data_IF_364102817359
#
_entry.id   IF_364102817359
#
_cell.length_a   1.000
_cell.length_b   1.000
_cell.length_c   1.000
_cell.angle_alpha   90.00
_cell.angle_beta   90.00
_cell.angle_gamma   90.00
#
_symmetry.space_group_name_H-M   'P 1'
#
loop_
_entity.id
_entity.type
_entity.pdbx_description
1 polymer ?
#
# COMPACT_ATOMS: atom_id res chain seq x y z
N UNK A 1 -2.40 4.75 18.50
CA UNK A 1 -2.45 6.19 18.30
C UNK A 1 -3.78 6.61 17.29
N UNK A 2 -4.65 7.57 17.43
CA UNK A 2 -5.49 7.57 16.12
C UNK A 2 -5.07 8.69 15.49
N UNK A 3 -5.39 8.64 13.89
CA UNK A 3 -5.28 9.01 12.70
C UNK A 3 -6.14 9.94 12.51
N UNK A 4 -6.20 11.31 12.29
CA UNK A 4 -7.56 12.50 11.54
C UNK A 4 -6.94 12.48 9.99
N UNK A 5 -7.96 12.60 9.73
CA UNK A 5 -8.52 12.19 8.47
C UNK A 5 -8.30 14.03 7.55
N UNK A 6 -7.59 14.35 7.11
CA UNK A 6 -7.55 15.73 6.47
C UNK A 6 -7.70 16.91 5.35
N UNK A 7 -7.86 15.12 4.41
CA UNK A 7 -8.92 15.92 2.95
C UNK A 7 -9.44 14.67 2.56
N UNK A 8 -10.63 15.31 1.55
CA UNK A 8 -11.06 13.52 0.76
C UNK A 8 -11.22 14.51 -0.73
N UNK A 9 -10.28 13.18 -1.92
CA UNK A 9 -10.28 14.05 -3.22
C UNK A 9 -11.07 13.39 -4.53
N UNK A 10 -12.23 14.01 -4.84
CA UNK A 10 -12.92 13.26 -5.43
C UNK A 10 -11.89 13.23 -7.20
N UNK A 11 -12.10 11.80 -7.62
CA UNK A 11 -11.39 11.41 -8.74
C UNK A 11 -12.97 11.31 -10.30
N UNK A 12 -12.93 12.43 -10.93
CA UNK A 12 -13.95 12.50 -12.14
C UNK A 12 -13.27 12.14 -13.37
N UNK A 13 -13.63 10.85 -14.25
CA UNK A 13 -13.93 10.81 -15.11
C UNK A 13 -14.91 11.66 -16.22
N UNK A 14 -14.13 12.78 -16.91
CA UNK A 14 -14.63 13.33 -17.81
C UNK A 14 -15.26 12.47 -18.72
N UNK A 15 -16.29 11.39 -19.23
CA UNK A 15 -16.95 11.25 -20.18
C UNK A 15 -18.15 10.25 -20.19
N UNK A 16 -18.54 10.02 -18.64
CA UNK A 16 -19.64 9.04 -18.01
C UNK A 16 -20.04 10.21 -17.05
N UNK A 17 -21.68 10.07 -16.75
CA UNK A 17 -22.35 10.61 -15.96
C UNK A 17 -22.80 9.48 -15.36
N UNK A 18 -22.16 9.48 -14.04
CA UNK A 18 -22.57 8.39 -12.96
C UNK A 18 -20.99 9.05 -11.69
N UNK A 19 -20.74 10.21 -10.61
CA UNK A 19 -19.79 10.47 -9.99
C UNK A 19 -19.62 9.35 -8.88
N UNK A 20 -18.29 8.66 -8.67
CA UNK A 20 -17.95 8.26 -7.54
C UNK A 20 -16.71 9.50 -7.13
N UNK A 21 -15.86 8.98 -6.03
CA UNK A 21 -15.09 9.98 -5.25
C UNK A 21 -13.87 9.25 -4.59
N UNK A 22 -12.84 9.95 -5.06
CA UNK A 22 -11.31 9.25 -4.58
C UNK A 22 -11.20 9.77 -2.60
N UNK A 23 -10.62 9.08 -1.24
CA UNK A 23 -10.20 9.31 0.02
C UNK A 23 -9.05 9.37 0.49
N UNK A 24 -8.31 10.74 0.13
CA UNK A 24 -6.83 10.91 0.68
C UNK A 24 -6.83 10.88 2.02
N UNK A 25 -6.55 10.07 2.53
CA UNK A 25 -6.70 9.91 4.10
C UNK A 25 -4.58 10.91 3.78
N UNK A 26 -4.84 11.87 4.07
CA UNK A 26 -3.72 12.71 4.65
C UNK A 26 -3.52 12.69 6.18
N UNK A 27 -2.20 12.49 6.97
CA UNK A 27 -1.86 12.47 8.37
C UNK A 27 -0.58 13.05 8.33
N UNK A 28 -1.07 14.23 9.21
CA UNK A 28 0.43 15.46 9.50
C UNK A 28 0.60 14.98 11.54
N UNK A 29 1.48 14.85 11.47
CA UNK A 29 2.12 14.87 12.29
C UNK A 29 3.16 15.52 12.68
N UNK A 30 2.98 16.63 13.66
CA UNK A 30 4.23 18.31 13.84
C UNK A 30 5.54 17.71 12.95
N UNK A 31 6.14 18.39 12.07
CA UNK A 31 7.20 18.61 11.76
C UNK A 31 8.27 19.46 12.16
N UNK A 32 9.58 18.93 12.20
CA UNK A 32 10.39 20.30 11.83
C UNK A 32 10.53 21.52 10.33
N UNK A 33 10.52 22.67 10.67
CA UNK A 33 10.45 23.45 9.28
C UNK A 33 11.00 23.11 8.21
N UNK A 34 12.16 22.19 7.97
CA UNK A 34 12.64 21.62 7.08
C UNK A 34 12.00 20.52 6.60
N UNK A 35 11.20 20.03 7.32
CA UNK A 35 10.26 18.66 7.08
C UNK A 35 9.38 18.90 6.52
N UNK A 36 8.65 20.26 7.05
CA UNK A 36 7.68 20.73 5.98
C UNK A 36 7.13 21.17 4.82
N UNK A 37 8.99 21.55 4.24
CA UNK A 37 8.59 21.69 3.20
C UNK A 37 9.10 20.89 1.67
N UNK A 38 9.75 19.74 2.91
CA UNK A 38 9.76 18.34 2.29
C UNK A 38 8.11 17.82 1.77
N UNK A 39 7.59 17.80 2.91
CA UNK A 39 5.96 17.57 3.18
C UNK A 39 5.00 18.43 2.19
N UNK A 40 5.62 19.82 1.64
CA UNK A 40 4.34 20.64 1.40
C UNK A 40 4.75 20.07 -0.43
N UNK A 41 6.22 19.59 -0.88
CA UNK A 41 6.96 19.12 -2.35
C UNK A 41 6.46 17.79 -2.50
N UNK A 42 6.22 16.56 -1.41
CA UNK A 42 5.65 15.48 -1.20
C UNK A 42 4.23 15.41 -1.63
N UNK A 43 3.30 16.40 -1.21
CA UNK A 43 2.11 16.57 -1.14
C UNK A 43 1.77 17.02 -2.18
N UNK A 44 2.61 17.74 -3.03
CA UNK A 44 2.41 18.11 -4.55
C UNK A 44 2.87 17.47 -5.57
N UNK A 45 3.83 16.59 -5.24
CA UNK A 45 4.37 15.36 -6.12
C UNK A 45 3.16 14.50 -5.99
N UNK A 46 2.74 13.62 -4.85
CA UNK A 46 1.58 12.60 -4.57
C UNK A 46 0.48 13.38 -5.26
N UNK A 47 0.14 14.59 -5.92
CA UNK A 47 -1.50 15.15 -6.03
C UNK A 47 -1.25 14.88 -7.63
N UNK A 48 -0.17 15.10 -7.75
CA UNK A 48 0.61 14.69 -9.32
C UNK A 48 0.45 13.63 -10.27
N UNK A 49 1.23 12.57 -8.90
CA UNK A 49 1.09 11.32 -9.18
C UNK A 49 -0.58 10.82 -9.01
N UNK A 50 -1.02 10.76 -8.38
CA UNK A 50 -1.91 10.21 -8.23
C UNK A 50 -3.38 11.33 -9.26
N UNK A 51 -3.32 12.68 -10.00
CA UNK A 51 -3.45 12.97 -11.15
C UNK A 51 -2.94 11.98 -11.95
N UNK A 52 -1.74 11.40 -12.53
CA UNK A 52 -1.17 11.53 -13.78
C UNK A 52 -1.66 9.48 -13.84
N UNK A 53 -1.93 8.78 -12.65
CA UNK A 53 -2.55 7.40 -12.49
C UNK A 53 -3.87 7.45 -12.87
N UNK A 54 -4.62 8.50 -12.43
CA UNK A 54 -5.83 8.81 -12.91
C UNK A 54 -5.75 8.90 -14.59
N UNK A 55 -4.96 9.64 -15.46
CA UNK A 55 -4.41 9.09 -16.81
C UNK A 55 -4.30 8.16 -17.55
N UNK A 56 -3.31 7.34 -16.84
CA UNK A 56 -2.97 6.06 -17.06
C UNK A 56 -4.27 5.10 -17.09
N UNK A 57 -5.11 5.12 -15.97
CA UNK A 57 -6.17 3.91 -15.89
C UNK A 57 -7.33 4.97 -15.88
N UNK A 58 -7.80 5.61 -17.06
CA UNK A 58 -9.01 6.57 -17.68
C UNK A 58 -10.40 5.03 -17.77
N UNK A 59 -10.01 3.91 -17.91
CA UNK A 59 -10.54 3.03 -18.09
C UNK A 59 -11.16 2.12 -17.02
N UNK A 60 -10.13 2.26 -15.54
CA UNK A 60 -10.42 1.15 -14.50
C UNK A 60 -10.14 2.26 -13.14
N UNK A 61 -10.98 2.19 -12.50
CA UNK A 61 -10.70 3.35 -11.14
C UNK A 61 -10.56 2.55 -9.81
N UNK A 62 -10.47 1.23 -9.84
CA UNK A 62 -10.25 0.75 -8.44
C UNK A 62 -8.90 -0.12 -8.63
N UNK A 63 -8.02 -0.29 -7.58
CA UNK A 63 -6.86 -0.67 -7.40
C UNK A 63 -6.92 -2.17 -6.61
N UNK A 64 -6.37 -3.27 -7.03
CA UNK A 64 -6.46 -4.40 -5.77
C UNK A 64 -5.46 -4.16 -4.75
N UNK A 65 -4.59 -3.93 -5.10
CA UNK A 65 -3.36 -3.72 -4.03
C UNK A 65 -2.61 -2.15 -4.47
N UNK A 66 -1.94 -2.05 -3.61
CA UNK A 66 -0.93 -0.78 -3.64
C UNK A 66 0.04 -1.22 -2.56
N UNK A 67 1.50 -0.88 -3.03
CA UNK A 67 3.20 -0.61 -1.86
C UNK A 67 3.86 0.56 -2.73
N UNK A 68 4.63 1.06 -1.21
CA UNK A 68 5.35 1.62 -1.52
C UNK A 68 7.04 1.15 -1.11
N UNK A 69 7.34 0.71 -2.63
CA UNK A 69 8.41 0.21 -2.46
C UNK A 69 10.10 0.66 -2.61
N UNK A 70 10.60 0.73 -1.52
CA UNK A 70 12.10 2.03 -1.26
C UNK A 70 13.00 0.89 -1.00
N UNK A 71 14.05 0.35 -2.10
CA UNK A 71 14.89 0.02 -2.58
C UNK A 71 15.88 0.47 -2.44
N UNK A 72 16.72 -0.40 -0.91
CA UNK A 72 18.36 0.08 -1.27
C UNK A 72 19.75 -0.86 -1.45
N UNK A 73 20.29 -0.09 -1.23
CA UNK A 73 22.23 -0.41 -1.07
C UNK A 73 22.74 -0.43 -0.03
N UNK A 74 23.92 -1.02 0.22
CA UNK A 74 24.69 -1.54 1.14
C UNK A 74 26.41 -1.32 0.54
N UNK A 75 26.50 0.05 0.78
CA UNK A 75 27.88 0.21 -0.53
C UNK A 75 29.19 1.21 0.98
N UNK A 76 29.63 -0.04 1.25
CA UNK A 76 31.06 0.04 2.72
C UNK A 76 30.10 0.58 4.07
N UNK A 77 28.83 0.02 4.27
CA UNK A 77 28.44 0.60 5.53
C UNK A 77 27.35 1.71 5.86
N UNK A 78 27.40 1.85 4.48
CA UNK A 78 26.20 3.45 4.31
C UNK A 78 25.22 2.43 3.37
N UNK A 79 24.13 2.57 3.85
CA UNK A 79 22.51 2.06 3.15
C UNK A 79 21.74 3.37 2.56
N UNK A 80 22.05 3.12 1.00
CA UNK A 80 21.57 4.57 0.16
C UNK A 80 20.31 3.71 -0.40
N UNK A 81 19.08 4.44 0.24
CA UNK A 81 18.01 4.26 -1.47
C UNK A 81 18.42 4.85 -2.73
N UNK A 82 18.49 3.72 -3.63
CA UNK A 82 18.43 3.67 -4.90
C UNK A 82 17.47 3.95 -5.71
N UNK A 83 15.82 3.49 -5.00
CA UNK A 83 14.44 3.52 -6.22
C UNK A 83 13.43 3.62 -4.91
N UNK A 84 12.61 5.11 -5.20
CA UNK A 84 11.54 5.12 -4.46
C UNK A 84 10.14 4.87 -5.33
N UNK A 85 9.39 4.19 -5.41
CA UNK A 85 8.49 3.49 -6.64
C UNK A 85 7.15 3.12 -5.65
N UNK A 86 6.18 3.59 -6.05
CA UNK A 86 4.52 2.89 -6.05
C UNK A 86 4.32 1.89 -7.38
N UNK A 87 3.72 0.62 -6.54
CA UNK A 87 3.37 0.12 -7.44
C UNK A 87 1.88 -0.28 -7.20
N UNK A 88 1.44 -0.38 -8.31
CA UNK A 88 -0.36 -0.45 -8.19
C UNK A 88 -0.42 -1.60 -8.93
N UNK A 89 -1.54 -2.71 -8.27
CA UNK A 89 -1.87 -3.92 -9.22
C UNK A 89 -3.21 -4.17 -9.41
N UNK A 90 -3.48 -4.45 -9.93
CA UNK A 90 -5.28 -4.75 -10.62
C UNK A 90 -5.26 -6.12 -11.78
N UNK A 91 -6.11 -6.80 -10.82
CA UNK A 91 -5.91 -8.26 -11.65
C UNK A 91 -4.25 -8.71 -12.25
N UNK A 92 -4.82 -9.14 -13.66
CA UNK A 92 -3.58 -9.79 -13.61
C UNK A 92 -2.11 -8.90 -14.06
N UNK A 93 -2.38 -7.45 -14.23
CA UNK A 93 -1.40 -6.74 -14.78
C UNK A 93 -0.98 -5.57 -13.42
N UNK A 94 0.18 -4.81 -13.06
CA UNK A 94 0.14 -3.83 -12.06
C UNK A 94 0.77 -2.76 -13.20
N UNK A 95 0.95 -1.83 -12.65
CA UNK A 95 2.12 -0.13 -12.84
C UNK A 95 3.14 0.26 -11.99
N UNK A 96 4.36 1.26 -12.05
CA UNK A 96 4.87 1.11 -11.35
C UNK A 96 5.24 2.89 -11.64
N UNK A 97 4.94 3.95 -10.41
CA UNK A 97 4.85 5.47 -10.30
C UNK A 97 6.55 5.64 -9.48
N UNK A 98 7.57 6.18 -10.07
CA UNK A 98 8.42 6.70 -9.61
C UNK A 98 7.83 7.66 -8.45
N UNK A 99 8.22 7.82 -7.66
CA UNK A 99 7.40 9.00 -6.59
C UNK A 99 8.66 9.92 -6.49
N UNK A 100 9.79 10.32 -6.75
CA UNK A 100 10.79 11.06 -6.51
C UNK A 100 10.89 12.23 -7.84
N UNK A 101 10.64 11.67 -8.90
CA UNK A 101 10.39 12.77 -9.94
C UNK A 101 8.39 13.02 -10.60
N UNK A 102 7.89 12.14 -9.75
CA UNK A 102 6.50 12.29 -10.29
C UNK A 102 5.92 11.81 -11.31
N UNK A 103 6.83 10.12 -12.05
CA UNK A 103 6.39 9.74 -12.86
C UNK A 103 5.74 8.95 -13.20
N UNK A 104 5.25 8.37 -13.96
CA UNK A 104 4.81 6.83 -14.26
C UNK A 104 6.15 6.35 -15.38
N UNK A 105 6.81 5.15 -14.25
CA UNK A 105 8.48 5.00 -15.03
C UNK A 105 8.57 3.40 -15.52
N UNK A 106 6.81 3.11 -15.74
CA UNK A 106 6.61 1.98 -16.55
C UNK A 106 4.67 2.01 -16.29
N UNK A 107 4.34 1.80 -17.63
CA UNK A 107 2.90 1.34 -17.79
C UNK A 107 2.35 -0.38 -17.19
N UNK A 108 0.87 -0.51 -17.63
CA UNK A 108 0.70 -1.46 -17.32
C UNK A 108 1.34 -2.69 -18.07
N UNK A 109 2.06 -3.79 -17.07
CA UNK A 109 2.75 -4.94 -17.25
C UNK A 109 1.94 -6.07 -16.40
N UNK A 110 2.06 -7.14 -16.98
CA UNK A 110 1.67 -8.48 -16.97
C UNK A 110 2.22 -8.93 -15.34
N UNK A 111 1.25 -8.90 -14.62
CA UNK A 111 2.34 -9.01 -13.12
C UNK A 111 3.20 -10.32 -13.44
N UNK A 112 3.04 -11.53 -13.82
CA UNK A 112 4.26 -12.47 -14.03
C UNK A 112 5.42 -12.21 -15.11
N UNK A 113 5.28 -11.09 -15.58
CA UNK A 113 6.09 -10.49 -16.28
C UNK A 113 7.05 -9.81 -15.81
N UNK A 114 6.77 -9.06 -14.53
CA UNK A 114 7.78 -8.05 -13.61
C UNK A 114 8.64 -9.10 -12.75
N UNK A 115 9.02 -9.84 -12.26
CA UNK A 115 9.47 -10.63 -11.60
C UNK A 115 9.85 -11.72 -11.66
N UNK A 116 10.28 -12.46 -10.79
CA UNK A 116 10.75 -14.71 -11.01
C UNK A 116 9.49 -14.64 -9.81
N UNK A 117 8.29 -15.12 -10.76
CA UNK A 117 7.05 -15.66 -9.74
C UNK A 117 7.53 -16.88 -9.16
N UNK A 118 6.94 -17.72 -8.54
CA UNK A 118 6.73 -18.81 -8.14
C UNK A 118 5.55 -19.52 -9.09
N UNK A 119 6.08 -21.07 -9.13
CA UNK A 119 4.96 -21.78 -10.29
C UNK A 119 3.56 -22.12 -9.47
N UNK A 120 3.16 -20.89 -9.45
CA UNK A 120 1.97 -21.02 -8.52
C UNK A 120 1.01 -20.15 -8.96
N UNK A 121 -0.27 -20.58 -9.80
CA UNK A 121 -1.26 -20.28 -10.51
C UNK A 121 -2.19 -18.72 -9.74
N UNK A 122 -2.11 -18.77 -8.80
CA UNK A 122 -2.50 -18.61 -7.63
C UNK A 122 -1.76 -16.45 -7.84
N UNK A 123 -1.07 -16.57 -7.72
CA UNK A 123 -0.24 -14.83 -8.03
C UNK A 123 -0.81 -14.48 -9.59
N UNK A 124 -1.16 -15.70 -10.41
CA UNK A 124 -1.58 -14.75 -11.76
C UNK A 124 -2.60 -13.93 -12.05
N UNK A 125 -3.53 -13.66 -10.74
CA UNK A 125 -4.95 -13.24 -10.93
C UNK A 125 -4.93 -11.83 -9.87
N UNK A 126 -3.75 -11.46 -9.63
CA UNK A 126 -3.81 -10.34 -9.11
C UNK A 126 -3.33 -10.52 -7.49
N UNK A 127 -3.19 -9.34 -6.87
CA UNK A 127 -2.30 -9.37 -5.73
C UNK A 127 -4.20 -8.57 -4.79
N UNK A 128 -3.90 -8.95 -3.75
CA UNK A 128 -5.64 -8.37 -2.65
C UNK A 128 -4.69 -7.04 -1.68
N UNK A 129 -3.74 -7.86 -1.50
CA UNK A 129 -2.89 -6.73 -0.40
C UNK A 129 -1.40 -6.84 -0.79
N UNK A 130 -0.48 -5.61 0.19
CA UNK A 130 0.81 -5.84 -0.29
C UNK A 130 1.47 -4.70 0.67
N UNK A 131 2.28 -5.00 1.54
CA UNK A 131 3.23 -4.28 2.29
C UNK A 131 4.93 -4.27 2.14
N UNK A 132 5.56 -2.92 2.41
CA UNK A 132 6.59 -3.24 2.42
C UNK A 132 7.34 -2.83 3.77
N UNK A 133 8.02 -3.87 4.31
CA UNK A 133 9.38 -3.46 5.59
C UNK A 133 10.25 -3.09 5.03
N UNK A 134 10.43 -1.59 4.57
CA UNK A 134 11.11 -0.76 3.96
C UNK A 134 12.51 -0.94 4.96
N UNK A 135 12.85 -0.94 6.29
CA UNK A 135 13.45 -1.53 6.95
C UNK A 135 15.11 -2.35 6.50
N UNK A 136 14.23 -3.69 6.70
CA UNK A 136 14.35 -4.76 6.09
C UNK A 136 14.52 -5.35 4.77
N UNK A 137 14.49 -4.16 3.99
CA UNK A 137 13.96 -4.60 2.21
C UNK A 137 13.06 -6.14 2.10
N UNK A 138 12.04 -6.43 2.70
CA UNK A 138 11.15 -7.48 2.61
C UNK A 138 9.93 -6.62 1.85
N UNK A 139 9.20 -7.42 0.72
CA UNK A 139 8.29 -7.22 0.83
C UNK A 139 7.25 -8.06 0.48
N UNK A 140 6.22 -7.89 1.34
CA UNK A 140 4.84 -8.69 1.57
C UNK A 140 3.87 -9.03 0.69
N UNK A 141 3.27 -9.63 -0.16
CA UNK A 141 1.93 -9.66 -1.40
C UNK A 141 1.36 -10.87 -0.92
N UNK A 142 -0.05 -11.01 -0.53
CA UNK A 142 -1.05 -11.47 0.24
C UNK A 142 -2.21 -11.38 -1.48
N UNK A 143 -2.86 -12.75 -1.61
CA UNK A 143 -3.27 -13.27 -1.93
C UNK A 143 -4.27 -14.31 -1.50
N UNK A 144 -5.80 -14.66 -1.53
CA UNK A 144 -6.82 -15.43 -1.03
C UNK A 144 -5.85 -15.61 0.98
N UNK A 145 -5.67 -16.77 1.20
CA UNK A 145 -5.35 -16.62 2.80
C UNK A 145 -3.91 -17.17 2.49
N UNK A 146 -3.00 -16.89 1.20
CA UNK A 146 -1.35 -17.39 1.01
C UNK A 146 -1.16 -15.32 1.44
N UNK A 147 0.62 -15.64 1.44
CA UNK A 147 1.35 -14.13 1.21
C UNK A 147 2.39 -14.92 0.69
N UNK A 148 3.19 -14.01 -0.46
CA UNK A 148 4.63 -14.07 -0.72
C UNK A 148 4.78 -13.28 0.12
N UNK A 149 7.00 -13.19 0.76
CA UNK A 149 7.75 -13.02 1.03
C UNK A 149 9.09 -12.60 0.47
N UNK A 150 8.72 -11.59 -0.33
CA UNK A 150 9.84 -11.33 -1.51
C UNK A 150 11.18 -10.39 -0.13
N UNK A 151 12.47 -10.91 -1.09
CA UNK A 151 13.88 -9.94 -0.37
C UNK A 151 13.83 -8.97 -1.53
N UNK A 152 13.81 -7.78 -1.30
CA UNK A 152 14.26 -6.71 -2.48
C UNK A 152 15.98 -6.88 -2.18
N UNK A 153 16.52 -6.94 -1.73
CA UNK A 153 17.70 -7.18 -1.90
C UNK A 153 18.69 -7.79 -2.72
N UNK A 154 18.23 -9.27 -2.76
CA UNK A 154 18.61 -10.17 -3.36
C UNK A 154 17.71 -10.98 -4.39
N UNK A 155 16.58 -9.67 -4.94
CA UNK A 155 15.56 -9.99 -5.76
C UNK A 155 15.17 -11.70 -6.19
N UNK A 156 14.29 -12.38 -4.82
CA UNK A 156 13.82 -13.50 -4.69
C UNK A 156 13.12 -13.64 -3.58
N UNK A 157 11.86 -14.62 -4.14
CA UNK A 157 10.90 -15.00 -2.98
C UNK A 157 12.01 -16.04 -2.22
N UNK A 158 11.28 -15.56 -0.98
CA UNK A 158 12.01 -16.36 0.00
C UNK A 158 11.03 -17.21 1.26
N UNK A 159 9.40 -16.98 0.37
CA UNK A 159 8.35 -17.60 1.07
C UNK A 159 6.99 -17.36 0.47
N UNK A 160 7.05 -18.63 0.22
CA UNK A 160 5.32 -18.83 -0.19
C UNK A 160 4.40 -19.79 0.53
N UNK A 161 3.72 -19.44 1.43
CA UNK A 161 2.79 -20.11 2.20
C UNK A 161 2.05 -19.61 2.58
N UNK A 162 0.65 -20.15 3.77
CA UNK A 162 -0.32 -19.22 4.13
C UNK A 162 -0.02 -18.50 4.96
N UNK A 163 -0.79 -16.92 5.05
CA UNK A 163 -0.03 -16.45 6.48
C UNK A 163 -0.41 -16.43 8.00
N UNK A 164 -1.54 -17.90 8.04
CA UNK A 164 -1.51 -18.09 9.37
C UNK A 164 0.21 -18.92 9.59
N UNK A 165 0.58 -19.53 8.97
CA UNK A 165 2.67 -19.90 9.27
C UNK A 165 2.91 -19.00 9.44
N UNK A 166 3.12 -17.32 9.02
CA UNK A 166 4.45 -16.43 8.94
C UNK A 166 4.11 -15.37 9.83
N UNK A 167 2.19 -15.34 10.29
CA UNK A 167 1.91 -13.83 10.89
C UNK A 167 1.22 -14.31 12.37
N UNK A 168 1.78 -14.28 13.15
CA UNK A 168 0.82 -14.54 14.63
C UNK A 168 -0.45 -13.79 15.28
N UNK A 169 -0.71 -14.45 15.88
CA UNK A 169 -2.49 -13.55 16.80
C UNK A 169 -3.48 -14.64 16.37
N UNK A 170 -4.40 -14.20 17.20
CA UNK A 170 -6.14 -14.86 17.12
C UNK A 170 -6.69 -13.76 15.83
N UNK A 171 -6.46 -13.60 14.96
CA UNK A 171 -7.00 -12.70 14.07
C UNK A 171 -7.67 -13.40 12.93
N UNK A 172 -8.44 -12.75 12.43
CA UNK A 172 -9.35 -13.85 10.80
C UNK A 172 -8.58 -13.58 9.58
N UNK A 173 -7.01 -14.27 10.23
CA UNK A 173 -6.46 -14.00 8.84
C UNK A 173 -7.04 -15.40 7.55
N UNK A 174 -7.74 -16.23 8.14
CA UNK A 174 -8.19 -17.22 6.85
C UNK A 174 -9.46 -16.32 6.08
N UNK A 175 -10.21 -15.35 6.83
CA UNK A 175 -10.80 -13.82 5.54
C UNK A 175 -10.12 -13.30 4.79
N UNK A 176 -8.59 -13.70 4.48
CA UNK A 176 -7.62 -12.98 3.96
C UNK A 176 -7.55 -11.43 4.49
N UNK A 177 -6.39 -10.67 3.41
CA UNK A 177 -6.56 -9.13 3.45
C UNK A 177 -6.63 -8.54 2.37
N UNK A 178 -7.63 -7.58 2.58
CA UNK A 178 -8.46 -6.48 1.80
C UNK A 178 -7.09 -5.45 1.45
N UNK A 179 -6.36 -5.20 2.68
CA UNK A 179 -5.43 -3.84 2.47
C UNK A 179 -4.61 -3.94 3.67
N UNK A 180 -3.59 -4.27 3.42
CA UNK A 180 -2.45 -3.60 4.48
C UNK A 180 -1.04 -2.83 3.94
N UNK A 181 -0.36 -2.20 5.09
CA UNK A 181 0.50 -0.80 4.72
C UNK A 181 1.23 -1.22 6.23
N UNK A 182 2.44 -0.56 5.61
CA UNK A 182 3.72 -0.47 6.54
C UNK A 182 3.98 1.02 6.90
N UNK A 183 3.77 0.94 8.46
CA UNK A 183 3.98 2.33 9.23
C UNK A 183 4.97 2.22 10.14
N UNK A 184 5.12 3.45 10.55
CA UNK A 184 6.48 3.82 11.35
C UNK A 184 6.25 2.75 12.79
N UNK A 185 7.49 2.69 12.89
CA UNK A 185 7.88 1.57 14.41
C UNK A 185 7.83 0.33 14.28
N UNK A 186 8.18 -0.26 13.26
CA UNK A 186 7.83 -1.37 12.36
C UNK A 186 6.14 -2.32 12.87
N UNK A 187 5.85 -1.53 12.60
CA UNK A 187 3.87 -1.71 12.84
C UNK A 187 3.36 -1.74 10.84
N UNK A 188 3.16 -2.94 11.03
CA UNK A 188 2.46 -3.01 9.75
C UNK A 188 0.22 -3.34 10.47
N UNK A 189 0.02 -2.39 9.42
CA UNK A 189 -1.79 -2.13 9.55
C UNK A 189 -1.87 -3.20 8.54
N UNK A 190 -3.27 -3.68 9.18
CA UNK A 190 -4.29 -4.81 8.07
C UNK A 190 -5.48 -4.63 8.26
N UNK A 191 -6.58 -5.11 7.26
CA UNK A 191 -7.94 -4.76 7.02
C UNK A 191 -8.39 -5.82 6.12
N UNK A 192 -9.55 -6.25 6.96
CA UNK A 192 -10.66 -7.22 6.58
C UNK A 192 -11.69 -6.78 6.43
N UNK A 193 -12.74 -6.68 5.71
CA UNK A 193 -14.05 -5.80 5.96
C UNK A 193 -13.61 -4.36 6.71
N UNK A 194 -15.14 -4.75 7.63
CA UNK A 194 -15.14 -3.55 8.65
C UNK A 194 -14.31 -3.97 9.56
N UNK A 195 -12.90 -4.63 9.51
CA UNK A 195 -11.57 -4.77 10.68
C UNK A 195 -10.81 -4.06 10.52
N UNK A 196 -10.03 -3.76 11.31
CA UNK A 196 -8.52 -3.75 11.06
C UNK A 196 -7.84 -4.20 12.86
N UNK A 197 -6.49 -4.55 12.19
CA UNK A 197 -5.72 -5.24 13.74
C UNK A 197 -4.00 -4.64 13.37
N UNK A 198 -3.38 -4.37 14.30
CA UNK A 198 -1.97 -3.56 13.47
C UNK A 198 -1.19 -4.87 14.21
N UNK A 199 -0.17 -5.48 13.36
CA UNK A 199 1.43 -6.17 13.89
C UNK A 199 2.41 -5.77 14.19
N UNK A 200 3.10 -5.44 14.52
CA UNK A 200 4.41 -5.10 15.16
C UNK A 200 5.47 -6.40 14.81
N UNK A 201 6.08 -5.95 13.24
CA UNK A 201 7.24 -6.71 12.28
C UNK A 201 8.23 -6.89 13.52
N UNK A 202 9.12 -6.17 13.96
CA UNK A 202 9.80 -6.65 15.05
C UNK A 202 10.10 -7.85 16.04
N UNK A 203 8.73 -7.46 16.65
CA UNK A 203 8.79 -8.14 17.83
C UNK A 203 7.38 -9.85 17.53
N UNK A 204 6.93 -9.56 16.39
CA UNK A 204 6.42 -11.13 15.51
C UNK A 204 5.13 -11.20 16.74
N UNK A 205 4.53 -9.69 16.94
CA UNK A 205 3.23 -9.82 17.45
C UNK A 205 1.89 -9.07 17.09
N UNK A 206 0.94 -9.62 17.40
CA UNK A 206 -0.61 -9.24 16.60
C UNK A 206 -1.26 -8.43 17.56
N UNK A 207 -1.77 -7.10 17.70
CA UNK A 207 -2.93 -6.78 18.46
C UNK A 207 -3.89 -7.73 18.34
N UNK A 208 -4.90 -7.16 19.06
CA UNK A 208 -6.36 -7.89 19.09
C UNK A 208 -7.51 -7.27 17.84
N UNK A 209 -8.30 -7.35 17.30
CA UNK A 209 -8.99 -6.96 16.05
C UNK A 209 -10.06 -5.76 17.03
N UNK A 210 -10.48 -4.92 15.93
CA UNK A 210 -10.87 -3.45 16.06
C UNK A 210 -11.44 -3.09 14.67
N UNK A 211 -12.51 -2.51 15.05
CA UNK A 211 -12.88 -1.90 13.53
C UNK A 211 -12.27 -0.68 13.00
N UNK A 212 -12.44 0.00 11.96
CA UNK A 212 -11.56 1.12 11.43
C UNK A 212 -11.75 2.51 12.10
N UNK A 213 -13.07 2.28 11.89
CA UNK A 213 -12.78 3.82 12.90
C UNK A 213 -12.30 4.49 14.48
N UNK A 214 -11.60 2.84 14.90
CA UNK A 214 -10.99 2.66 16.23
C UNK A 214 -9.73 3.89 15.43
N UNK A 215 -8.97 3.63 14.68
CA UNK A 215 -7.75 3.99 14.07
C UNK A 215 -8.02 5.54 13.30
N UNK A 216 -8.55 5.54 12.62
CA UNK A 216 -9.30 6.78 11.69
C UNK A 216 -10.57 7.40 12.32
N UNK A 217 -10.57 8.23 13.41
CA UNK A 217 -12.12 8.90 13.67
C UNK A 217 -12.24 9.65 12.63
N UNK A 218 -14.06 9.49 12.32
CA UNK A 218 -14.49 10.31 11.33
C UNK A 218 -14.10 9.72 9.80
N UNK A 219 -13.88 8.50 10.26
CA UNK A 219 -13.56 7.97 8.41
C UNK A 219 -14.73 7.57 7.64
N UNK A 220 -15.15 8.55 6.79
CA UNK A 220 -16.16 8.22 5.57
C UNK A 220 -16.59 6.46 5.65
N UNK A 221 -18.14 6.91 5.84
CA UNK A 221 -19.33 5.45 5.70
C UNK A 221 -18.34 4.52 4.79
N UNK A 222 -18.21 4.26 3.77
CA UNK A 222 -17.92 3.75 2.71
C UNK A 222 -16.35 3.07 2.83
N UNK A 223 -15.45 3.84 3.72
CA UNK A 223 -14.33 3.47 4.29
C UNK A 223 -14.48 2.43 5.82
N UNK A 224 -15.55 2.36 6.22
CA UNK A 224 -15.89 1.78 7.42
C UNK A 224 -16.03 0.65 7.55
N UNK A 225 -16.58 0.46 5.78
CA UNK A 225 -17.19 -0.75 5.66
C UNK A 225 -16.26 -2.24 5.24
N UNK A 226 -14.79 -1.25 4.60
CA UNK A 226 -13.61 -2.40 4.09
C UNK A 226 -12.69 -1.32 3.38
N UNK A 227 -11.33 -1.88 3.19
CA UNK A 227 -10.40 -1.00 2.36
C UNK A 227 -10.30 -1.39 1.19
N UNK A 228 -9.77 -0.86 0.22
CA UNK A 228 -9.42 -1.92 -0.99
C UNK A 228 -7.74 -1.78 -1.12
N UNK A 229 -7.54 -0.78 -0.68
CA UNK A 229 -6.01 -0.75 -0.98
C UNK A 229 -5.71 0.18 0.25
N UNK A 230 -4.69 0.51 0.37
CA UNK A 230 -3.73 1.16 1.65
C UNK A 230 -2.25 1.44 1.28
N UNK A 231 -1.57 2.84 1.15
CA UNK A 231 -0.27 2.64 0.55
C UNK A 231 0.26 4.40 1.43
N UNK A 232 1.56 3.50 1.92
CA UNK A 232 2.65 4.84 2.93
C UNK A 232 3.22 5.28 1.70
N UNK A 233 2.67 6.99 2.05
CA UNK A 233 3.45 7.84 0.93
C UNK A 233 4.39 8.08 1.30
N UNK A 234 5.21 8.08 2.32
CA UNK A 234 6.46 8.25 2.26
C UNK A 234 6.44 9.53 2.96
N UNK A 235 5.64 10.53 2.82
CA UNK A 235 5.86 11.75 3.12
C UNK A 235 4.45 12.07 5.15
N UNK A 236 4.88 10.68 5.19
CA UNK A 236 3.91 10.70 6.80
C UNK A 236 2.82 10.63 6.67
N UNK A 237 2.09 10.20 5.46
CA UNK A 237 0.94 10.06 5.45
C UNK A 237 0.25 8.33 4.92
N UNK A 238 -0.33 7.87 5.34
CA UNK A 238 -1.45 6.56 4.86
C UNK A 238 -2.42 7.06 3.59
N UNK A 239 -2.33 6.76 2.09
CA UNK A 239 -3.58 6.94 1.72
C UNK A 239 -4.41 5.42 1.68
N UNK A 240 -5.36 5.37 1.85
CA UNK A 240 -6.72 4.52 1.76
C UNK A 240 -7.25 4.64 0.30
N UNK A 241 -7.53 3.40 -0.11
CA UNK A 241 -8.42 3.48 -1.84
C UNK A 241 -9.71 2.77 -1.29
N UNK A 242 -10.79 2.81 -1.94
CA UNK A 242 -11.98 2.32 -2.02
C UNK A 242 -12.62 2.46 -3.50
N UNK A 243 -13.14 1.28 -3.96
CA UNK A 243 -13.81 1.46 -5.15
C UNK A 243 -13.13 2.53 -6.31
N UNK A 244 -13.71 4.08 -6.95
CA UNK A 244 -13.60 4.65 -7.03
C UNK A 244 -12.17 5.75 -6.80
N UNK A 245 -12.56 5.38 -5.01
CA UNK A 245 -12.31 5.86 -3.90
C UNK A 245 -10.69 6.09 -3.36
#
# INVERSE_FOLDING_TARGET
MKFQIHSIIRVSSRQTQLAGIVLLVVLATTLSSSAEDIGKTLNRVFSKSVRDTEKAFKDNTWFDAAIHWTASENKGGIETIVANRAYFFQGHNYMRYNLWVDEQDQGLKNITAGWEWPDDSRWNNGIDAALCWNKRQIAYLFKDHYYLRYNMRTNKIEGNQPITRGWAGNVPWDDGVDAAVYWRDDRAMFFSGSRYWSYDLANDTCSSVYPISRIFPNIPSSFSSDIDSALNGGNGKIYLFKGDQ
#
